data_IF_035213065575
#
_entry.id   IF_035213065575
#
_cell.length_a   1.000
_cell.length_b   1.000
_cell.length_c   1.000
_cell.angle_alpha   90.00
_cell.angle_beta   90.00
_cell.angle_gamma   90.00
#
_symmetry.space_group_name_H-M   'P 1'
#
loop_
_entity.id
_entity.type
_entity.pdbx_description
1 polymer ?
#
# COMPACT_ATOMS: atom_id res chain seq x y z
N UNK A 1 -18.57 50.94 26.47
CA UNK A 1 -19.67 50.81 25.61
C UNK A 1 -18.99 51.22 24.05
N UNK A 2 -19.25 51.29 22.80
CA UNK A 2 -19.05 51.50 21.17
C UNK A 2 -17.52 50.91 21.16
N UNK A 3 -17.31 49.36 20.70
CA UNK A 3 -17.60 49.56 18.85
C UNK A 3 -16.49 50.52 18.09
N UNK A 4 -16.29 50.51 17.46
CA UNK A 4 -15.83 49.31 16.06
C UNK A 4 -14.62 49.94 15.04
N UNK A 5 -14.08 48.62 14.24
CA UNK A 5 -13.28 48.47 13.20
C UNK A 5 -12.47 49.54 12.49
N UNK A 6 -11.34 49.40 11.76
CA UNK A 6 -10.83 48.13 11.10
C UNK A 6 -9.81 48.28 10.25
N UNK A 7 -8.54 47.99 10.78
CA UNK A 7 -7.35 47.52 9.47
C UNK A 7 -7.07 45.96 9.23
N UNK A 8 -7.80 46.39 7.65
CA UNK A 8 -7.45 44.77 6.94
C UNK A 8 -5.91 44.45 6.33
N UNK A 9 -5.70 43.38 6.37
CA UNK A 9 -4.87 42.51 6.68
C UNK A 9 -4.29 42.77 4.70
N UNK A 10 -3.25 43.21 4.60
CA UNK A 10 -2.86 43.11 3.04
C UNK A 10 -1.54 41.79 3.02
N UNK A 11 -2.53 40.93 2.96
CA UNK A 11 -2.48 39.49 2.72
C UNK A 11 -1.83 39.16 1.05
N UNK A 12 -0.14 40.10 1.11
CA UNK A 12 0.32 39.66 -0.48
C UNK A 12 1.15 38.26 -0.26
N UNK A 13 0.41 37.50 -1.06
CA UNK A 13 0.57 36.18 -0.86
C UNK A 13 1.53 36.07 -2.62
N UNK A 14 3.04 36.63 -2.61
CA UNK A 14 3.90 36.13 -3.92
C UNK A 14 5.27 35.46 -3.38
N UNK A 15 5.46 34.57 -3.31
CA UNK A 15 6.05 33.62 -3.63
C UNK A 15 6.15 32.54 -3.97
N UNK A 16 6.61 31.99 -5.12
CA UNK A 16 6.01 30.90 -6.10
C UNK A 16 7.48 29.78 -6.23
N UNK A 17 7.88 28.41 -5.84
CA UNK A 17 9.37 27.87 -5.38
C UNK A 17 10.00 27.96 -3.96
N UNK A 18 10.14 27.31 -3.47
CA UNK A 18 11.48 26.37 -3.31
C UNK A 18 11.23 25.78 -1.36
N UNK A 19 10.37 24.79 -1.22
CA UNK A 19 10.51 24.23 0.17
C UNK A 19 9.96 22.97 -0.29
N UNK A 20 10.32 21.94 0.46
CA UNK A 20 9.45 20.42 0.78
C UNK A 20 8.41 21.06 1.56
N UNK A 21 7.26 20.18 1.85
CA UNK A 21 6.12 20.17 2.62
C UNK A 21 6.71 20.46 3.89
N UNK A 22 6.71 21.72 4.58
CA UNK A 22 7.00 21.54 6.15
C UNK A 22 6.29 20.62 7.37
N UNK A 23 6.75 19.62 7.67
CA UNK A 23 5.93 19.28 8.69
C UNK A 23 5.13 19.36 9.73
N UNK A 24 3.93 18.83 9.63
CA UNK A 24 3.24 19.46 10.64
C UNK A 24 3.70 19.76 12.07
N UNK A 25 5.12 19.55 12.62
CA UNK A 25 5.64 19.58 13.62
C UNK A 25 5.71 21.52 13.70
N UNK A 26 5.83 22.05 12.65
CA UNK A 26 6.15 23.13 12.54
C UNK A 26 4.92 24.33 12.91
N UNK A 27 3.80 23.80 12.22
CA UNK A 27 2.43 24.57 13.04
C UNK A 27 2.21 24.73 14.33
N UNK A 28 1.40 25.68 14.86
CA UNK A 28 0.73 25.81 15.79
C UNK A 28 0.20 24.49 16.71
N UNK A 29 0.48 23.64 17.42
CA UNK A 29 0.01 22.61 18.25
C UNK A 29 0.20 21.22 17.16
N UNK A 30 1.18 21.32 16.36
CA UNK A 30 1.19 20.24 15.25
C UNK A 30 2.02 19.21 15.51
N UNK A 31 2.58 19.05 17.16
CA UNK A 31 3.30 17.66 17.12
C UNK A 31 2.42 17.01 18.32
N UNK A 32 1.29 17.51 18.99
CA UNK A 32 0.35 17.01 19.29
C UNK A 32 -0.90 16.10 18.50
N UNK A 33 -0.87 17.50 17.04
CA UNK A 33 -2.15 16.88 16.32
C UNK A 33 -1.25 15.70 15.46
N UNK A 34 -0.10 15.60 15.10
CA UNK A 34 0.51 14.25 14.69
C UNK A 34 0.88 13.00 15.56
N UNK A 35 0.31 13.22 16.75
CA UNK A 35 0.42 12.15 17.96
C UNK A 35 -0.37 11.32 17.64
N UNK A 36 -1.96 12.39 17.25
CA UNK A 36 -3.02 12.34 17.26
C UNK A 36 -3.80 11.34 16.05
N UNK A 37 -3.12 11.84 15.29
CA UNK A 37 -3.27 11.65 13.94
C UNK A 37 -2.46 9.83 13.82
N UNK A 38 -1.29 9.83 14.43
CA UNK A 38 -0.42 8.34 14.61
C UNK A 38 -1.22 7.59 14.74
N UNK A 39 -1.73 7.54 16.16
CA UNK A 39 -2.44 6.60 17.04
C UNK A 39 -4.08 6.23 16.45
N UNK A 40 -4.89 7.36 15.59
CA UNK A 40 -5.84 6.84 14.63
C UNK A 40 -5.67 6.79 13.61
N UNK A 41 -4.60 6.65 12.70
CA UNK A 41 -4.53 6.16 11.55
C UNK A 41 -3.85 4.50 11.41
N UNK A 42 -2.64 4.39 12.64
CA UNK A 42 -1.84 3.03 12.94
C UNK A 42 -2.42 2.50 13.48
N UNK A 43 -3.32 2.40 14.76
CA UNK A 43 -3.69 1.97 15.95
C UNK A 43 -3.01 1.63 16.91
N UNK A 44 -1.23 2.44 16.63
CA UNK A 44 -0.20 2.28 18.08
C UNK A 44 -0.40 3.23 18.71
N UNK A 45 0.16 2.77 19.89
CA UNK A 45 -0.28 4.26 20.99
C UNK A 45 1.23 3.89 21.20
N UNK A 46 2.32 3.35 20.86
CA UNK A 46 3.95 3.67 21.25
C UNK A 46 4.10 5.54 20.61
N UNK A 47 5.48 5.73 21.36
CA UNK A 47 6.35 6.99 20.83
C UNK A 47 7.11 7.33 19.69
N UNK A 48 5.92 8.31 18.90
CA UNK A 48 7.46 8.18 17.94
C UNK A 48 8.86 7.92 17.78
N UNK A 49 9.41 8.16 18.93
CA UNK A 49 11.02 7.58 18.86
C UNK A 49 11.09 5.67 19.21
N UNK A 50 10.31 5.37 19.54
CA UNK A 50 9.95 3.96 19.37
C UNK A 50 9.49 3.55 18.13
N UNK A 51 8.85 3.84 17.67
CA UNK A 51 8.26 3.45 15.90
C UNK A 51 9.33 3.91 15.22
N UNK A 52 10.34 4.84 15.09
CA UNK A 52 11.87 4.79 14.69
C UNK A 52 12.68 4.03 14.74
N UNK A 53 12.61 3.99 15.88
CA UNK A 53 13.51 2.97 16.21
C UNK A 53 13.10 1.44 15.74
N UNK A 54 11.79 1.43 15.73
CA UNK A 54 11.67 -0.06 15.59
C UNK A 54 11.54 -0.59 13.68
N UNK A 55 11.53 0.97 12.97
CA UNK A 55 11.53 0.86 11.66
C UNK A 55 13.26 0.81 11.51
N UNK A 56 13.99 1.78 11.94
CA UNK A 56 15.53 1.61 11.58
C UNK A 56 16.05 0.38 12.13
N UNK A 57 15.18 -0.43 13.60
CA UNK A 57 15.89 -2.04 13.35
C UNK A 57 15.89 -2.90 12.42
N UNK A 58 14.42 -2.81 12.09
CA UNK A 58 14.12 -3.09 10.87
C UNK A 58 14.87 -3.36 9.42
N UNK A 59 14.92 -1.71 9.02
CA UNK A 59 15.80 -1.72 8.11
C UNK A 59 17.39 -2.07 8.16
N UNK A 60 17.96 -2.14 8.91
CA UNK A 60 19.03 -2.79 9.65
C UNK A 60 19.13 -4.37 9.32
N UNK A 61 18.11 -5.08 9.46
CA UNK A 61 17.58 -6.37 9.35
C UNK A 61 17.66 -6.77 7.93
N UNK A 62 16.70 -5.58 7.07
CA UNK A 62 16.42 -6.13 5.72
C UNK A 62 18.30 -5.83 4.84
N UNK A 63 18.88 -5.01 5.13
CA UNK A 63 20.00 -4.64 4.66
C UNK A 63 21.16 -5.82 4.99
N UNK A 64 20.72 -6.07 6.24
CA UNK A 64 21.99 -7.28 6.77
C UNK A 64 21.57 -8.70 5.81
N UNK A 65 20.17 -9.10 5.79
CA UNK A 65 19.99 -9.93 4.60
C UNK A 65 20.39 -9.98 3.39
N UNK A 66 20.19 -8.64 2.97
CA UNK A 66 20.59 -8.10 1.42
C UNK A 66 22.22 -9.05 1.08
N UNK A 67 22.95 -8.46 2.19
CA UNK A 67 24.60 -8.36 1.91
C UNK A 67 24.51 -9.62 2.45
N UNK A 68 23.64 -10.30 3.30
CA UNK A 68 24.01 -11.77 3.42
C UNK A 68 23.62 -12.73 2.12
N UNK A 69 22.65 -12.25 1.17
CA UNK A 69 22.23 -12.78 0.10
C UNK A 69 23.61 -12.76 -1.12
N UNK A 70 23.58 -11.31 -0.85
CA UNK A 70 25.34 -11.16 -1.82
C UNK A 70 26.33 -11.87 -1.48
N UNK A 71 26.46 -11.81 -0.22
CA UNK A 71 27.90 -12.99 0.00
C UNK A 71 27.60 -14.27 -0.87
N UNK A 72 26.37 -14.93 -0.28
CA UNK A 72 26.23 -16.28 -0.78
C UNK A 72 26.59 -16.59 -2.41
N UNK A 73 26.00 -15.85 -2.94
CA UNK A 73 26.12 -15.23 -4.74
C UNK A 73 26.17 -13.88 -5.27
N UNK A 74 27.54 -13.50 -5.41
CA UNK A 74 28.20 -12.45 -5.69
C UNK A 74 27.71 -11.91 -6.61
N UNK A 75 27.36 -13.36 -7.96
CA UNK A 75 26.43 -13.08 -9.17
C UNK A 75 25.36 -12.61 -8.92
N UNK A 76 24.59 -12.31 -8.03
CA UNK A 76 23.64 -11.64 -7.63
C UNK A 76 23.58 -9.96 -8.16
N UNK A 77 24.68 -9.73 -7.41
CA UNK A 77 24.60 -8.27 -7.63
C UNK A 77 25.04 -7.88 -9.37
N UNK A 78 25.64 -8.59 -10.05
CA UNK A 78 25.54 -8.61 -11.51
C UNK A 78 24.19 -8.53 -12.14
N UNK A 79 23.64 -9.32 -11.52
CA UNK A 79 22.41 -9.70 -12.06
C UNK A 79 21.48 -8.60 -12.33
N UNK A 80 21.42 -8.20 -10.60
CA UNK A 80 20.54 -7.21 -10.44
C UNK A 80 21.07 -5.56 -10.82
N UNK A 81 22.06 -5.30 -11.48
CA UNK A 81 23.39 -4.38 -12.03
C UNK A 81 22.53 -3.95 -13.40
N UNK A 82 22.49 -5.34 -14.03
CA UNK A 82 22.60 -5.69 -15.48
C UNK A 82 20.45 -5.55 -15.77
N UNK A 83 19.83 -5.46 -14.85
CA UNK A 83 18.49 -6.13 -15.18
C UNK A 83 18.05 -7.36 -15.51
N UNK A 84 19.34 -8.60 -15.33
CA UNK A 84 19.04 -9.64 -16.34
C UNK A 84 18.49 -10.48 -15.86
N UNK A 85 17.27 -9.93 -15.13
CA UNK A 85 16.66 -11.08 -14.00
C UNK A 85 16.07 -12.25 -14.57
N UNK A 86 15.92 -13.20 -14.40
CA UNK A 86 14.81 -14.72 -15.02
C UNK A 86 13.78 -13.78 -14.75
N UNK A 87 12.87 -14.50 -16.27
CA UNK A 87 11.34 -13.47 -16.89
C UNK A 87 10.48 -14.79 -15.36
N UNK A 88 9.85 -14.07 -14.58
CA UNK A 88 9.00 -14.51 -13.79
C UNK A 88 7.75 -15.25 -14.26
N UNK A 89 8.05 -16.44 -13.82
CA UNK A 89 7.25 -17.91 -14.80
C UNK A 89 5.86 -17.00 -14.82
N UNK A 90 5.15 -16.26 -13.82
CA UNK A 90 3.52 -15.81 -14.28
C UNK A 90 3.85 -14.59 -14.69
N UNK A 91 2.49 -14.37 -15.81
CA UNK A 91 2.47 -13.32 -15.85
C UNK A 91 0.82 -12.66 -16.33
N UNK A 92 0.00 -13.54 -16.45
CA UNK A 92 -1.40 -13.07 -16.42
C UNK A 92 -1.70 -12.65 -15.00
N UNK A 93 -2.73 -12.20 -14.22
CA UNK A 93 -3.43 -11.95 -13.32
C UNK A 93 -4.26 -12.87 -12.71
N UNK A 94 -5.06 -13.44 -13.56
CA UNK A 94 -5.96 -14.37 -13.51
C UNK A 94 -4.91 -15.86 -13.01
N UNK A 95 -3.89 -16.12 -13.45
CA UNK A 95 -2.90 -17.23 -13.12
C UNK A 95 -2.17 -16.78 -11.79
N UNK A 96 -1.66 -15.38 -11.89
CA UNK A 96 -1.04 -15.07 -9.97
C UNK A 96 -2.31 -15.09 -9.10
N UNK A 97 -3.11 -14.80 -9.73
CA UNK A 97 -4.41 -14.71 -8.26
C UNK A 97 -4.75 -16.46 -7.92
N UNK A 98 -4.95 -17.03 -9.04
CA UNK A 98 -5.20 -18.69 -8.75
C UNK A 98 -4.09 -19.44 -7.98
N UNK A 99 -2.68 -18.86 -8.40
CA UNK A 99 -1.61 -19.81 -7.82
C UNK A 99 -1.71 -18.67 -6.56
N UNK A 100 -1.76 -17.84 -5.78
CA UNK A 100 -2.10 -17.22 -4.47
C UNK A 100 -3.06 -17.58 -3.71
N UNK A 101 -4.31 -17.91 -4.67
CA UNK A 101 -5.37 -18.24 -3.49
C UNK A 101 -4.33 -19.65 -3.34
N UNK A 102 -4.03 -20.74 -4.42
CA UNK A 102 -3.75 -21.56 -3.87
C UNK A 102 -2.27 -22.14 -2.58
N UNK A 103 -1.90 -20.86 -2.52
CA UNK A 103 -0.43 -21.08 -1.79
C UNK A 103 -1.07 -20.49 -0.25
N UNK A 104 -2.04 -19.98 0.24
CA UNK A 104 -2.42 -19.27 0.84
C UNK A 104 -2.92 -20.80 1.87
N UNK A 105 -3.69 -21.41 1.29
CA UNK A 105 -4.62 -22.81 1.72
C UNK A 105 -3.95 -23.17 3.07
N UNK A 106 -2.17 -23.55 3.34
CA UNK A 106 -1.69 -23.82 4.00
C UNK A 106 -1.96 -22.75 5.75
N UNK A 107 -1.46 -21.87 5.09
CA UNK A 107 -1.17 -20.83 6.24
C UNK A 107 -2.70 -19.64 6.84
N UNK A 108 -3.47 -20.02 6.34
CA UNK A 108 -5.09 -19.30 6.08
C UNK A 108 -6.04 -19.97 6.16
N UNK A 109 -7.31 -19.24 6.66
CA UNK A 109 -8.46 -20.06 6.78
C UNK A 109 -9.10 -19.96 5.07
N UNK A 110 -9.53 -21.29 4.59
CA UNK A 110 -10.31 -20.83 3.28
C UNK A 110 -11.84 -20.80 3.67
N UNK A 111 -12.12 -19.75 3.03
CA UNK A 111 -13.63 -19.18 3.10
C UNK A 111 -14.05 -20.40 1.76
N UNK A 112 -15.47 -20.61 2.24
CA UNK A 112 -16.61 -21.40 1.50
C UNK A 112 -17.85 -20.80 1.39
N UNK A 113 -18.30 -20.68 0.22
CA UNK A 113 -17.42 -20.80 -1.15
C UNK A 113 -16.67 -20.09 -1.37
N UNK A 114 -15.34 -20.33 -2.26
CA UNK A 114 -14.82 -19.56 -2.29
C UNK A 114 -14.53 -18.22 -3.28
N UNK A 115 -14.58 -17.11 -2.72
CA UNK A 115 -15.10 -15.93 -3.38
C UNK A 115 -14.57 -15.65 -5.20
N UNK A 116 -15.01 -15.06 -5.95
CA UNK A 116 -14.90 -15.14 -7.15
C UNK A 116 -14.06 -13.84 -7.25
N UNK A 117 -13.29 -13.63 -8.05
CA UNK A 117 -12.81 -12.42 -8.52
C UNK A 117 -12.64 -12.07 -9.96
N UNK A 118 -12.93 -11.09 -10.65
CA UNK A 118 -12.78 -10.41 -11.98
C UNK A 118 -11.51 -9.49 -11.86
N UNK A 119 -10.62 -9.70 -12.90
CA UNK A 119 -9.53 -8.23 -13.14
C UNK A 119 -10.33 -7.37 -14.26
N UNK A 120 -10.02 -6.22 -13.87
CA UNK A 120 -10.49 -5.38 -15.09
C UNK A 120 -9.22 -4.46 -15.71
N UNK A 121 -9.56 -3.36 -16.68
CA UNK A 121 -8.61 -2.28 -16.49
C UNK A 121 -9.23 -1.11 -16.06
N UNK A 122 -8.52 -0.21 -15.23
CA UNK A 122 -8.46 1.02 -15.51
C UNK A 122 -9.07 1.71 -16.44
N UNK A 123 -10.19 2.67 -16.51
CA UNK A 123 -10.52 3.65 -17.79
C UNK A 123 -9.35 4.75 -18.17
N UNK A 124 -8.53 4.88 -19.73
CA UNK A 124 -8.16 5.73 -19.51
C UNK A 124 -7.85 7.19 -18.62
N UNK A 125 -9.06 7.73 -18.51
CA UNK A 125 -9.05 8.68 -18.26
C UNK A 125 -8.59 8.99 -16.85
N UNK A 126 -8.82 7.59 -16.12
CA UNK A 126 -8.17 7.24 -14.82
C UNK A 126 -6.74 7.05 -14.50
N UNK A 127 -6.01 6.34 -15.53
CA UNK A 127 -4.66 5.85 -15.39
C UNK A 127 -3.67 6.54 -14.51
N UNK A 128 -4.00 7.99 -14.91
CA UNK A 128 -2.62 9.12 -14.88
C UNK A 128 -3.08 9.37 -12.93
N UNK A 129 -3.99 8.52 -12.45
CA UNK A 129 -4.43 9.45 -11.30
C UNK A 129 -4.52 8.02 -10.19
N UNK A 130 -4.09 6.71 -10.92
CA UNK A 130 -4.83 5.85 -10.19
C UNK A 130 -3.58 5.10 -9.74
N UNK A 131 -3.22 3.59 -8.55
CA UNK A 131 -2.32 3.01 -8.08
C UNK A 131 -2.27 1.60 -9.44
N UNK A 132 -1.39 1.15 -9.69
CA UNK A 132 -0.65 -0.26 -10.47
C UNK A 132 -1.82 -1.05 -10.48
N UNK A 133 -2.49 -1.25 -9.28
CA UNK A 133 -3.79 -2.08 -8.99
C UNK A 133 -4.54 -1.53 -7.55
N UNK A 134 -5.97 -1.90 -7.72
CA UNK A 134 -6.43 -1.87 -6.44
C UNK A 134 -7.58 -2.29 -6.63
N UNK A 135 -8.04 -3.16 -4.97
CA UNK A 135 -9.20 -4.04 -4.95
C UNK A 135 -10.43 -2.80 -4.54
N UNK A 136 -11.98 -2.78 -5.10
CA UNK A 136 -12.33 -2.18 -4.78
C UNK A 136 -13.64 -3.47 -3.93
N UNK A 137 -13.75 -2.92 -2.52
CA UNK A 137 -14.48 -3.67 -1.65
C UNK A 137 -15.87 -3.57 -2.21
N UNK A 138 -16.44 -4.97 -1.81
CA UNK A 138 -17.74 -4.71 -2.59
C UNK A 138 -18.64 -4.63 -1.58
N UNK A 139 -20.05 -4.19 -2.37
CA UNK A 139 -21.49 -3.82 -1.20
C UNK A 139 -21.75 -4.88 -0.31
N UNK A 140 -21.69 -4.11 1.28
CA UNK A 140 -22.34 -5.19 1.75
C UNK A 140 -23.32 -6.27 1.60
N UNK A 141 -23.33 -7.00 1.66
CA UNK A 141 -24.06 -8.71 1.15
C UNK A 141 -23.50 -9.23 0.11
N UNK A 142 -22.57 -8.75 -0.62
CA UNK A 142 -21.92 -9.36 -1.57
C UNK A 142 -20.43 -9.50 -1.66
N UNK A 143 -20.31 -10.71 -1.35
CA UNK A 143 -19.31 -11.17 -0.48
C UNK A 143 -18.17 -11.89 -1.59
N UNK A 144 -19.02 -12.92 -2.81
CA UNK A 144 -18.98 -12.85 -3.88
C UNK A 144 -18.15 -13.33 -5.43
N UNK A 145 -18.72 -11.44 -5.27
CA UNK A 145 -18.40 -10.88 -6.52
C UNK A 145 -17.30 -10.16 -6.28
N UNK A 146 -16.11 -10.24 -6.63
CA UNK A 146 -14.67 -9.27 -6.37
C UNK A 146 -14.24 -9.21 -7.83
N UNK A 147 -13.62 -7.63 -7.58
CA UNK A 147 -13.21 -6.73 -8.44
C UNK A 147 -11.91 -6.33 -8.33
N UNK A 148 -10.65 -6.49 -8.35
CA UNK A 148 -9.59 -6.27 -8.85
C UNK A 148 -9.67 -5.21 -10.41
N UNK A 149 -8.58 -3.86 -9.85
CA UNK A 149 -8.52 -2.68 -10.97
C UNK A 149 -6.75 -3.07 -11.24
N UNK A 150 -6.23 -3.14 -12.88
CA UNK A 150 -4.96 -2.77 -12.33
C UNK A 150 -5.07 -1.51 -13.79
N UNK A 151 -3.93 -1.21 -13.54
CA UNK A 151 -3.51 0.35 -14.20
C UNK A 151 -2.37 -0.21 -15.32
N UNK A 152 -2.66 -0.43 -16.24
CA UNK A 152 -1.97 -0.92 -17.21
C UNK A 152 -1.25 0.29 -18.03
N UNK A 153 -1.12 1.48 -17.38
CA UNK A 153 -0.03 2.77 -17.83
C UNK A 153 0.81 2.30 -17.31
N UNK A 154 1.02 1.75 -15.37
CA UNK A 154 2.24 1.71 -14.86
C UNK A 154 3.09 0.35 -15.00
N UNK A 155 2.19 -0.69 -15.96
CA UNK A 155 2.74 -1.82 -16.71
C UNK A 155 3.37 -2.84 -15.56
N UNK A 156 3.26 -3.02 -14.31
CA UNK A 156 3.69 -3.95 -13.42
C UNK A 156 3.92 -5.34 -13.94
N UNK A 157 4.55 -5.97 -14.10
CA UNK A 157 5.57 -7.17 -14.65
C UNK A 157 5.99 -8.09 -13.40
N UNK A 158 6.11 -9.24 -13.91
CA UNK A 158 6.16 -10.12 -13.08
C UNK A 158 6.37 -10.36 -11.56
N UNK A 159 7.57 -10.19 -10.70
CA UNK A 159 7.40 -10.23 -9.47
C UNK A 159 6.21 -8.90 -8.53
N UNK A 160 6.80 -7.24 -9.15
CA UNK A 160 6.15 -6.50 -8.88
C UNK A 160 4.31 -6.42 -9.01
N UNK A 161 3.89 -7.25 -10.13
CA UNK A 161 2.52 -7.78 -10.52
C UNK A 161 2.28 -8.51 -9.45
N UNK A 162 3.02 -10.09 -9.04
CA UNK A 162 2.54 -10.75 -7.95
C UNK A 162 2.72 -10.31 -6.69
N UNK A 163 3.63 -9.46 -6.26
CA UNK A 163 3.33 -8.87 -4.58
C UNK A 163 1.91 -7.59 -4.87
N UNK A 164 1.91 -7.36 -6.05
CA UNK A 164 0.50 -6.35 -6.02
C UNK A 164 -0.64 -7.02 -5.78
N UNK A 165 -0.72 -8.25 -6.44
CA UNK A 165 -2.01 -8.84 -6.71
C UNK A 165 -1.60 -10.00 -5.10
N UNK A 166 -0.68 -9.98 -4.80
CA UNK A 166 -1.12 -10.83 -3.07
C UNK A 166 -1.48 -9.46 -2.46
N UNK A 167 -1.06 -7.92 -2.82
CA UNK A 167 -1.43 -6.95 -1.12
C UNK A 167 -3.35 -7.00 -1.83
N UNK A 168 -3.58 -6.90 -3.24
CA UNK A 168 -4.71 -6.28 -3.50
C UNK A 168 -5.42 -7.79 -3.17
N UNK A 169 -5.61 -8.78 -3.43
CA UNK A 169 -5.76 -10.11 -3.51
C UNK A 169 -6.17 -11.13 -2.47
N UNK A 170 -5.06 -12.10 -2.54
CA UNK A 170 -4.96 -12.94 -1.76
C UNK A 170 -3.78 -13.35 -0.86
N UNK A 171 -3.09 -13.72 0.06
CA UNK A 171 -4.09 -13.33 1.00
C UNK A 171 -4.51 -11.82 1.98
N UNK A 172 -4.66 -10.91 0.63
CA UNK A 172 -4.60 -9.18 1.48
C UNK A 172 -5.72 -9.02 1.42
N UNK A 173 -6.23 -7.44 0.83
CA UNK A 173 -7.47 -7.21 1.38
C UNK A 173 -8.40 -7.41 0.73
N UNK A 174 -9.20 -8.11 -0.73
CA UNK A 174 -9.67 -9.22 -1.13
C UNK A 174 -10.21 -10.34 0.35
N UNK A 175 -9.12 -11.38 0.66
CA UNK A 175 -8.70 -12.05 1.47
C UNK A 175 -9.96 -11.61 2.58
N UNK A 176 -9.06 -10.59 3.03
CA UNK A 176 -9.22 -10.32 4.69
C UNK A 176 -10.77 -9.60 4.27
N UNK A 177 -11.07 -8.42 3.48
CA UNK A 177 -12.55 -8.24 3.26
C UNK A 177 -13.70 -9.19 3.26
N UNK A 178 -13.49 -10.54 2.63
CA UNK A 178 -13.85 -11.67 2.62
C UNK A 178 -14.19 -12.45 3.51
N UNK A 179 -13.18 -12.30 4.15
CA UNK A 179 -13.18 -13.31 5.23
C UNK A 179 -13.85 -12.50 7.02
N UNK A 180 -13.16 -11.40 6.72
CA UNK A 180 -14.26 -10.65 7.61
C UNK A 180 -15.60 -10.27 7.37
N UNK A 181 -15.99 -9.96 6.56
CA UNK A 181 -17.87 -10.00 6.21
C UNK A 181 -18.34 -11.37 6.30
N UNK A 182 -17.94 -12.36 6.32
CA UNK A 182 -18.34 -14.24 6.32
C UNK A 182 -18.34 -14.46 7.85
N UNK A 183 -17.24 -13.85 8.38
CA UNK A 183 -17.30 -14.37 10.05
C UNK A 183 -17.95 -13.67 10.62
N UNK A 184 -18.08 -11.97 10.81
CA UNK A 184 -18.17 -11.24 11.62
C UNK A 184 -19.36 -10.79 11.40
N UNK A 185 -20.29 -10.66 9.72
CA UNK A 185 -21.31 -9.73 9.63
C UNK A 185 -23.08 -10.36 9.52
N UNK A 186 -22.78 -11.52 10.44
CA UNK A 186 -23.86 -12.42 11.12
C UNK A 186 -24.74 -11.91 12.50
#
# INVERSE_FOLDING_TARGET
ASETTTNAASGKNNSVHNGLPKGLALLPDGKTYYLHLLFSETGSSRSEKELVQMLLVQFQKEQSAIRYLASQSPSLITLLSEENTAVFPLAEPEEILSDLQARMKNDFPVSSPVPTVTVKDVVPSLEPYSAPAFYLTTPLGDSDNNVIYINRRNSPQGLELYTTLAHEGFPGHLYQTVYSNRTFSN
#
